data_IF_787261710848
#
_entry.id   IF_787261710848
#
_cell.length_a   1.000
_cell.length_b   1.000
_cell.length_c   1.000
_cell.angle_alpha   90.00
_cell.angle_beta   90.00
_cell.angle_gamma   90.00
#
_symmetry.space_group_name_H-M   'P 1'
#
loop_
_entity.id
_entity.type
_entity.pdbx_description
1 polymer ?
#
# COMPACT_ATOMS: atom_id res chain seq x y z
N UNK A 1 14.88 19.73 13.71
CA UNK A 1 14.17 21.21 12.65
C UNK A 1 15.18 20.66 11.48
N UNK A 2 14.49 20.94 10.35
CA UNK A 2 14.73 20.64 9.56
C UNK A 2 16.10 22.01 8.82
N UNK A 3 17.19 21.88 8.13
CA UNK A 3 18.37 22.38 7.98
C UNK A 3 17.35 23.41 6.77
N UNK A 4 18.01 24.87 7.28
CA UNK A 4 17.26 25.86 6.26
C UNK A 4 17.15 25.92 4.59
N UNK A 5 18.50 25.32 4.70
CA UNK A 5 18.73 25.18 3.36
C UNK A 5 18.30 24.05 2.07
N UNK A 6 17.87 22.84 3.29
CA UNK A 6 17.52 22.15 2.71
C UNK A 6 15.45 21.98 3.01
N UNK A 7 15.05 23.09 2.76
CA UNK A 7 13.88 23.13 3.58
C UNK A 7 12.97 23.52 2.42
N UNK A 8 13.33 24.05 1.22
CA UNK A 8 12.65 24.18 0.26
C UNK A 8 12.74 22.62 -0.75
N UNK A 9 13.74 21.91 -0.88
CA UNK A 9 13.32 20.67 -1.36
C UNK A 9 12.63 19.76 -0.55
N UNK A 10 12.64 19.43 0.85
CA UNK A 10 11.86 18.93 1.54
C UNK A 10 10.39 18.79 1.52
N UNK A 11 10.00 20.21 1.37
CA UNK A 11 8.65 20.82 0.94
C UNK A 11 8.02 20.58 -0.38
N UNK A 12 9.10 20.79 -1.42
CA UNK A 12 8.94 20.17 -2.90
C UNK A 12 8.14 18.14 -2.18
N UNK A 13 9.14 17.59 -2.24
CA UNK A 13 8.87 16.26 -2.51
C UNK A 13 7.71 15.87 -1.52
N UNK A 14 7.57 16.58 0.11
CA UNK A 14 6.19 16.08 0.94
C UNK A 14 5.35 16.65 0.00
N UNK A 15 5.10 17.73 -0.93
CA UNK A 15 3.75 18.43 -1.77
C UNK A 15 3.59 17.34 -2.44
N UNK A 16 4.74 16.90 -3.14
CA UNK A 16 4.36 15.67 -4.29
C UNK A 16 3.13 14.75 -3.43
N UNK A 17 4.09 13.98 -2.40
CA UNK A 17 3.29 13.48 -1.96
C UNK A 17 1.91 13.23 -1.47
N UNK A 18 1.33 14.67 -0.57
CA UNK A 18 0.22 14.85 -0.39
C UNK A 18 -0.98 15.51 -1.61
N UNK A 19 -0.09 15.46 -2.88
CA UNK A 19 -1.44 15.62 -3.68
C UNK A 19 -1.62 14.18 -4.07
N UNK A 20 -1.17 13.41 -3.99
CA UNK A 20 -1.58 11.64 -4.14
C UNK A 20 -3.09 11.73 -3.34
N UNK A 21 -3.17 11.88 -2.43
CA UNK A 21 -3.84 12.46 -1.65
C UNK A 21 -5.37 12.94 -2.16
N UNK A 22 -5.69 13.77 -2.88
CA UNK A 22 -6.32 14.69 -3.36
C UNK A 22 -6.51 14.31 -5.19
N UNK A 23 -5.92 13.13 -5.61
CA UNK A 23 -5.81 12.42 -6.75
C UNK A 23 -6.68 11.51 -7.10
N UNK A 24 -7.36 11.52 -8.56
CA UNK A 24 -8.53 10.90 -8.62
C UNK A 24 -8.05 9.51 -8.49
N UNK A 25 -9.00 8.59 -8.09
CA UNK A 25 -8.80 6.76 -7.90
C UNK A 25 -8.18 6.35 -9.16
N UNK A 26 -6.86 5.29 -9.25
CA UNK A 26 -6.79 4.96 -10.42
C UNK A 26 -6.75 3.28 -9.88
N UNK A 27 -7.12 2.29 -10.67
CA UNK A 27 -7.21 1.15 -10.16
C UNK A 27 -5.98 0.29 -10.55
N UNK A 28 -5.21 1.09 -11.02
CA UNK A 28 -4.11 0.26 -11.64
C UNK A 28 -2.75 1.01 -10.92
N UNK A 29 -3.10 2.07 -10.24
CA UNK A 29 -2.21 2.65 -9.22
C UNK A 29 -2.93 2.92 -7.69
N UNK A 30 -3.19 2.15 -7.46
CA UNK A 30 -4.33 2.29 -5.57
C UNK A 30 -3.66 2.82 -4.60
N UNK A 31 -4.13 4.14 -3.82
CA UNK A 31 -2.90 4.60 -2.70
C UNK A 31 -3.84 3.64 -1.55
N UNK A 32 -2.29 2.71 -1.12
CA UNK A 32 -2.44 1.97 0.06
C UNK A 32 -2.11 3.09 1.35
N UNK A 33 -2.70 3.18 2.34
CA UNK A 33 -2.43 3.37 3.24
C UNK A 33 -2.17 2.35 4.49
N UNK A 34 -0.75 2.17 4.68
CA UNK A 34 -0.69 1.48 6.22
C UNK A 34 -0.53 2.21 7.09
N UNK A 35 -1.47 1.60 7.78
CA UNK A 35 -1.65 1.88 9.23
C UNK A 35 -0.69 1.44 9.79
N UNK A 36 -0.44 1.93 11.14
CA UNK A 36 0.60 1.14 12.02
C UNK A 36 0.06 -0.01 12.72
N UNK A 37 -0.73 -0.14 12.99
CA UNK A 37 -1.27 -1.63 13.46
C UNK A 37 -0.88 -2.65 12.41
N UNK A 38 -0.55 -3.93 13.00
CA UNK A 38 -0.06 -5.32 11.97
C UNK A 38 -1.62 -5.54 11.98
N UNK A 39 -2.22 -5.73 10.79
CA UNK A 39 -3.57 -6.36 10.10
C UNK A 39 -3.09 -7.33 9.01
N UNK A 40 -3.30 -8.50 10.01
CA UNK A 40 -2.93 -9.78 9.09
C UNK A 40 -4.28 -9.78 8.23
N UNK A 41 -3.90 -9.38 6.83
CA UNK A 41 -5.12 -10.29 5.82
C UNK A 41 -5.13 -11.40 5.72
N UNK A 42 -5.29 -12.62 6.48
CA UNK A 42 -5.51 -13.92 6.78
C UNK A 42 -6.94 -14.57 5.48
N UNK A 43 -7.75 -13.54 5.48
CA UNK A 43 -8.60 -14.26 4.28
C UNK A 43 -8.26 -14.93 3.30
N UNK A 44 -8.61 -16.13 3.18
CA UNK A 44 -8.26 -16.78 1.73
C UNK A 44 -9.46 -15.87 0.24
N UNK A 45 -8.79 -15.16 -0.37
CA UNK A 45 -9.38 -13.87 -1.43
C UNK A 45 -9.40 -15.29 -2.73
N UNK A 46 -8.20 -15.94 -2.69
CA UNK A 46 -8.01 -16.75 -4.14
C UNK A 46 -9.00 -18.00 -4.06
N UNK A 47 -9.51 -18.85 -5.18
CA UNK A 47 -10.20 -19.76 -5.07
C UNK A 47 -8.82 -20.64 -4.49
N UNK A 48 -9.19 -21.66 -4.50
CA UNK A 48 -7.87 -22.89 -4.23
C UNK A 48 -7.98 -23.90 -5.36
N UNK A 49 -6.61 -24.18 -6.09
CA UNK A 49 -6.73 -24.97 -6.60
C UNK A 49 -6.85 -26.51 -6.30
N UNK A 50 -7.62 -27.04 -7.09
CA UNK A 50 -8.04 -28.73 -6.54
C UNK A 50 -6.59 -29.48 -6.06
N UNK A 51 -6.83 -30.12 -5.05
CA UNK A 51 -5.70 -31.24 -4.43
C UNK A 51 -5.14 -32.21 -5.47
N UNK A 52 -3.89 -32.28 -5.46
CA UNK A 52 -3.24 -33.46 -6.23
C UNK A 52 -3.77 -34.64 -5.50
N UNK A 53 -3.73 -36.32 -6.42
CA UNK A 53 -4.09 -37.08 -5.76
C UNK A 53 -2.85 -37.53 -4.54
N UNK A 54 -3.60 -38.07 -3.09
CA UNK A 54 -2.40 -38.47 -2.00
C UNK A 54 -2.48 -36.89 -1.43
N UNK A 55 -3.14 -35.90 -1.98
CA UNK A 55 -2.63 -34.59 -0.95
C UNK A 55 -4.46 -34.64 -0.41
N UNK A 56 -4.69 -34.07 1.54
CA UNK A 56 -5.56 -33.34 2.28
C UNK A 56 -6.06 -32.12 1.37
N UNK A 57 -7.15 -31.96 1.01
CA UNK A 57 -8.16 -30.74 1.08
C UNK A 57 -7.44 -29.73 1.84
N UNK A 58 -7.23 -28.31 1.74
CA UNK A 58 -7.27 -27.11 2.28
C UNK A 58 -7.94 -26.38 2.79
#
# INVERSE_FOLDING_TARGET
>A
MIPPVANAEFVCQRSEVLQLYTSPFDPDYPLVCFDESSKQLISETREPLPPQPGQPER
#
